data_IF_204908844850
#
_entry.id   IF_204908844850
#
_cell.length_a   1.000
_cell.length_b   1.000
_cell.length_c   1.000
_cell.angle_alpha   90.00
_cell.angle_beta   90.00
_cell.angle_gamma   90.00
#
_symmetry.space_group_name_H-M   'P 1'
#
loop_
_entity.id
_entity.type
_entity.pdbx_description
1 polymer ?
#
# COMPACT_ATOMS: atom_id res chain seq x y z
N UNK A 1 -41.55 -21.10 -9.06
CA UNK A 1 -41.62 -20.23 -7.77
C UNK A 1 -39.56 -20.10 -7.70
N UNK A 2 -39.55 -19.06 -8.55
CA UNK A 2 -39.70 -17.56 -9.02
C UNK A 2 -40.12 -16.78 -7.98
N UNK A 3 -38.35 -15.74 -7.57
CA UNK A 3 -38.32 -14.76 -6.62
C UNK A 3 -37.54 -14.26 -7.52
N UNK A 4 -38.25 -12.91 -7.83
CA UNK A 4 -37.18 -11.56 -8.68
C UNK A 4 -35.74 -11.87 -8.76
N UNK A 5 -35.28 -12.20 -9.87
CA UNK A 5 -34.58 -11.70 -10.90
C UNK A 5 -33.55 -10.36 -10.45
N UNK A 6 -32.58 -10.20 -10.01
CA UNK A 6 -31.73 -8.94 -9.31
C UNK A 6 -31.35 -8.17 -10.02
N UNK A 7 -31.81 -7.34 -10.83
CA UNK A 7 -31.30 -6.03 -12.17
C UNK A 7 -30.24 -5.78 -11.23
N UNK A 8 -28.86 -6.72 -11.09
CA UNK A 8 -27.55 -5.30 -10.81
C UNK A 8 -26.87 -4.93 -11.69
N UNK A 9 -26.89 -5.26 -12.97
CA UNK A 9 -25.59 -5.59 -13.99
C UNK A 9 -24.75 -4.50 -14.57
N UNK A 10 -25.09 -3.37 -13.39
CA UNK A 10 -24.76 -2.41 -13.01
C UNK A 10 -23.57 -1.50 -12.06
N UNK A 11 -23.91 -2.35 -11.18
CA UNK A 11 -22.86 -1.76 -9.77
C UNK A 11 -21.20 -1.93 -10.20
N UNK A 12 -20.78 -3.23 -10.89
CA UNK A 12 -19.33 -3.53 -10.92
C UNK A 12 -18.57 -1.89 -11.17
N UNK A 13 -19.36 -0.96 -12.22
CA UNK A 13 -18.35 -0.18 -12.36
C UNK A 13 -18.14 0.86 -11.21
N UNK A 14 -18.84 0.41 -10.11
CA UNK A 14 -18.60 1.80 -9.07
C UNK A 14 -17.94 1.49 -7.82
N UNK A 15 -17.56 -0.19 -7.35
CA UNK A 15 -16.79 -0.83 -6.60
C UNK A 15 -15.15 -0.03 -6.66
N UNK A 16 -14.83 0.10 -8.31
CA UNK A 16 -13.83 0.96 -8.87
C UNK A 16 -13.18 2.24 -7.88
N UNK A 17 -13.94 3.09 -7.68
CA UNK A 17 -13.48 4.89 -7.80
C UNK A 17 -13.34 4.73 -6.27
N UNK A 18 -12.83 4.17 -5.55
CA UNK A 18 -13.08 4.24 -3.98
C UNK A 18 -11.42 4.05 -3.06
N UNK A 19 -10.40 4.01 -4.01
CA UNK A 19 -9.32 3.04 -3.57
C UNK A 19 -8.04 3.64 -3.42
N UNK A 20 -7.45 5.06 -3.97
CA UNK A 20 -6.59 5.47 -4.59
C UNK A 20 -5.36 6.22 -3.76
N UNK A 21 -5.00 6.22 -2.29
CA UNK A 21 -4.16 6.31 -1.47
C UNK A 21 -3.49 5.52 -0.53
N UNK A 22 -3.78 4.35 -1.60
CA UNK A 22 -3.17 3.26 -0.56
C UNK A 22 -1.48 2.83 -1.44
N UNK A 23 -0.90 3.78 -1.59
CA UNK A 23 0.50 3.59 -2.40
C UNK A 23 1.63 4.10 -1.35
N UNK A 24 1.25 5.46 -0.56
CA UNK A 24 1.91 6.45 0.18
C UNK A 24 2.62 5.99 1.09
N UNK A 25 2.14 4.94 1.83
CA UNK A 25 2.67 4.12 3.08
C UNK A 25 2.66 2.99 2.43
N UNK A 26 3.17 2.34 1.48
CA UNK A 26 3.31 0.83 0.78
C UNK A 26 4.30 0.97 -0.38
N UNK A 27 4.77 1.94 -0.44
CA UNK A 27 6.06 1.93 -1.18
C UNK A 27 7.41 1.57 -0.99
N UNK A 28 7.43 0.15 0.09
CA UNK A 28 7.92 -0.71 0.76
C UNK A 28 7.53 -1.95 0.41
N UNK A 29 8.46 -2.94 0.34
CA UNK A 29 9.10 -3.91 0.79
C UNK A 29 8.44 -5.35 0.16
N UNK A 30 8.54 -6.70 -0.52
CA UNK A 30 8.78 -7.68 -0.61
C UNK A 30 7.20 -8.67 -1.10
N UNK A 31 7.64 -9.54 -2.68
CA UNK A 31 7.43 -10.37 -3.05
C UNK A 31 6.67 -11.46 -2.59
N UNK A 32 6.47 -12.25 -3.66
CA UNK A 32 6.29 -13.07 -4.96
C UNK A 32 4.78 -13.81 -5.37
N UNK A 33 4.63 -14.20 -6.41
CA UNK A 33 4.67 -15.40 -7.11
C UNK A 33 4.30 -15.50 -8.18
N UNK A 34 3.99 -17.02 -9.34
CA UNK A 34 4.58 -17.97 -10.01
C UNK A 34 4.16 -18.61 -11.38
N UNK A 35 4.90 -19.48 -11.22
CA UNK A 35 4.58 -19.99 -13.09
C UNK A 35 4.69 -19.03 -14.38
N UNK A 36 4.89 -20.26 -15.29
CA UNK A 36 5.90 -19.59 -17.26
C UNK A 36 5.01 -20.14 -18.07
N UNK A 37 5.71 -19.69 -19.06
CA UNK A 37 5.55 -19.77 -20.20
C UNK A 37 5.52 -18.38 -21.08
N UNK A 38 5.60 -18.25 -22.54
CA UNK A 38 6.91 -18.36 -22.77
C UNK A 38 7.41 -16.76 -23.73
N UNK A 39 8.80 -16.56 -24.45
CA UNK A 39 9.11 -15.82 -24.94
C UNK A 39 8.34 -14.18 -25.57
N UNK A 40 8.89 -13.29 -24.48
CA UNK A 40 9.40 -12.25 -25.06
C UNK A 40 10.08 -11.99 -23.49
N UNK A 41 11.20 -10.99 -23.56
CA UNK A 41 12.09 -10.70 -22.64
C UNK A 41 11.35 -9.65 -21.66
N UNK A 42 10.55 -10.21 -20.76
CA UNK A 42 9.99 -9.49 -19.94
C UNK A 42 10.42 -8.93 -18.67
N UNK A 43 9.85 -7.94 -18.02
CA UNK A 43 10.35 -7.16 -16.77
C UNK A 43 11.07 -8.14 -15.92
N UNK A 44 10.68 -8.99 -15.67
CA UNK A 44 11.33 -9.73 -15.07
C UNK A 44 12.61 -9.77 -15.23
N UNK A 45 13.81 -10.07 -16.34
CA UNK A 45 14.93 -9.17 -16.50
C UNK A 45 15.42 -8.32 -15.93
N UNK A 46 14.85 -7.12 -16.13
CA UNK A 46 14.81 -5.93 -16.18
C UNK A 46 15.22 -6.08 -13.91
N UNK A 47 14.56 -6.52 -13.50
CA UNK A 47 13.86 -6.57 -11.99
C UNK A 47 14.90 -7.91 -11.54
N UNK A 48 15.51 -8.81 -12.24
CA UNK A 48 15.73 -10.09 -11.37
C UNK A 48 17.90 -9.68 -11.00
N UNK A 49 17.89 -8.90 -11.69
CA UNK A 49 19.88 -8.48 -10.99
C UNK A 49 19.01 -7.22 -10.36
N UNK A 50 19.43 -7.48 -9.20
CA UNK A 50 19.42 -5.90 -8.40
C UNK A 50 21.02 -5.33 -8.87
N UNK A 51 21.89 -5.61 -9.52
CA UNK A 51 22.74 -5.04 -9.69
C UNK A 51 22.48 -4.42 -11.47
N UNK A 52 21.64 -4.33 -11.97
CA UNK A 52 21.37 -3.99 -13.28
C UNK A 52 20.37 -2.75 -13.46
N UNK A 53 19.75 -2.60 -12.13
CA UNK A 53 18.85 -1.32 -12.52
C UNK A 53 18.19 -0.84 -11.16
N UNK A 54 18.77 0.39 -11.39
CA UNK A 54 18.89 0.88 -9.79
C UNK A 54 17.45 1.96 -10.04
N UNK A 55 16.51 1.73 -8.98
CA UNK A 55 15.15 3.19 -8.94
C UNK A 55 16.06 5.02 -8.85
N UNK A 56 15.15 5.06 -10.23
CA UNK A 56 16.27 6.44 -10.25
C UNK A 56 14.95 7.54 -9.91
N UNK A 57 15.69 8.18 -8.98
CA UNK A 57 14.76 9.39 -8.50
C UNK A 57 15.50 10.53 -8.28
N UNK A 58 14.98 12.00 -8.78
CA UNK A 58 15.08 13.03 -7.98
C UNK A 58 16.29 13.28 -6.82
N UNK A 59 17.43 13.91 -7.21
CA UNK A 59 18.27 14.38 -5.38
C UNK A 59 17.87 15.25 -4.83
N UNK A 60 16.17 15.67 -4.60
CA UNK A 60 14.86 16.37 -4.19
C UNK A 60 13.97 15.75 -3.29
N UNK A 61 13.30 14.44 -4.15
CA UNK A 61 12.42 13.71 -4.27
C UNK A 61 13.44 12.79 -2.96
N UNK A 62 14.84 12.25 -2.79
CA UNK A 62 15.47 12.00 -1.86
C UNK A 62 15.89 12.28 -0.62
N UNK A 63 15.81 13.63 -0.79
CA UNK A 63 15.84 14.67 0.42
C UNK A 63 14.49 14.66 1.15
N UNK A 64 13.38 14.21 0.22
CA UNK A 64 12.41 13.76 1.23
C UNK A 64 12.13 12.80 2.37
N UNK A 65 12.09 11.48 1.03
CA UNK A 65 12.43 10.15 1.78
C UNK A 65 13.73 9.51 2.42
N UNK A 66 14.41 10.43 2.68
CA UNK A 66 15.57 10.03 3.19
C UNK A 66 16.10 9.00 2.61
N UNK A 67 17.81 9.48 2.55
CA UNK A 67 19.01 8.64 1.81
C UNK A 67 18.71 7.09 1.94
N UNK A 68 18.28 6.79 3.37
CA UNK A 68 18.32 5.23 3.63
C UNK A 68 17.04 4.98 3.78
N UNK A 69 16.01 5.25 2.98
CA UNK A 69 15.24 4.43 2.94
C UNK A 69 14.87 3.63 1.56
N UNK A 70 13.98 2.44 2.45
CA UNK A 70 14.95 0.74 1.64
C UNK A 70 14.43 1.07 -0.23
N UNK A 71 13.68 2.35 -0.80
CA UNK A 71 13.57 2.52 -2.14
C UNK A 71 14.38 2.54 -2.65
N UNK A 72 15.44 3.08 -1.85
CA UNK A 72 17.44 3.43 -2.53
C UNK A 72 18.58 2.22 -1.93
N UNK A 73 17.79 1.08 -1.49
CA UNK A 73 18.69 0.09 -0.75
C UNK A 73 19.05 -1.02 -2.22
N UNK A 74 20.47 -1.17 -2.15
CA UNK A 74 20.17 -2.48 -3.03
C UNK A 74 21.17 -3.70 -2.21
N UNK A 75 21.44 -4.70 -3.05
CA UNK A 75 22.66 -5.46 -2.85
C UNK A 75 21.93 -6.34 -1.41
N UNK A 76 22.79 -6.02 -0.74
CA UNK A 76 22.73 -6.94 0.56
C UNK A 76 21.90 -5.94 2.14
N UNK A 77 22.39 -4.52 2.34
CA UNK A 77 21.84 -4.09 3.21
C UNK A 77 19.65 -4.19 2.78
N UNK A 78 19.22 -4.01 1.46
CA UNK A 78 18.15 -4.28 1.09
C UNK A 78 17.77 -5.50 1.46
N UNK A 79 18.09 -6.17 1.11
CA UNK A 79 17.94 -7.92 1.85
C UNK A 79 17.97 -8.14 3.32
N UNK A 80 18.62 -7.40 4.19
CA UNK A 80 19.02 -7.32 5.29
C UNK A 80 17.51 -7.23 6.32
N UNK A 81 17.34 -5.57 5.68
CA UNK A 81 16.08 -4.87 6.16
C UNK A 81 15.21 -5.41 5.60
N UNK A 82 14.60 -6.22 4.31
CA UNK A 82 13.70 -6.77 4.19
C UNK A 82 13.53 -8.26 5.28
N UNK A 83 14.72 -8.57 5.59
CA UNK A 83 14.71 -9.96 6.65
C UNK A 83 13.62 -9.48 8.16
N UNK A 84 14.42 -7.90 8.57
CA UNK A 84 14.03 -7.73 9.77
C UNK A 84 12.19 -7.16 10.13
N UNK A 85 12.21 -6.91 8.57
CA UNK A 85 10.05 -6.18 8.53
C UNK A 85 9.49 -7.96 8.26
N UNK A 86 10.06 -9.04 7.94
CA UNK A 86 8.76 -10.01 7.27
C UNK A 86 8.04 -10.58 7.79
N UNK A 87 8.43 -10.58 9.51
CA UNK A 87 7.91 -10.83 10.58
C UNK A 87 5.92 -10.00 10.48
N UNK A 88 5.93 -8.71 10.04
CA UNK A 88 5.36 -8.09 9.87
C UNK A 88 3.82 -8.31 8.84
N UNK A 89 4.22 -9.43 7.71
CA UNK A 89 3.39 -9.68 7.01
C UNK A 89 3.71 -11.48 6.93
N UNK A 90 3.82 -12.12 8.12
CA UNK A 90 3.16 -14.06 8.61
C UNK A 90 1.75 -13.53 8.35
N UNK A 91 0.48 -14.85 8.88
CA UNK A 91 -0.52 -14.87 8.83
C UNK A 91 -1.12 -14.10 10.32
N UNK A 92 -0.41 -14.47 11.57
CA UNK A 92 -0.53 -13.84 12.72
C UNK A 92 -0.68 -12.15 12.37
N UNK A 93 0.34 -11.65 11.79
CA UNK A 93 0.48 -10.00 11.70
C UNK A 93 -1.21 -9.71 10.89
N UNK A 94 -0.80 -10.45 9.72
CA UNK A 94 -2.04 -10.04 8.98
C UNK A 94 -3.32 -9.82 9.16
N UNK A 95 -3.33 -11.32 9.93
CA UNK A 95 -4.58 -11.27 11.02
C UNK A 95 -5.19 -10.22 11.90
N UNK A 96 -4.10 -9.78 12.65
CA UNK A 96 -4.89 -8.64 13.97
C UNK A 96 -4.67 -7.31 12.60
N UNK A 97 -4.19 -7.01 11.51
CA UNK A 97 -4.57 -5.89 10.79
C UNK A 97 -5.26 -6.33 10.08
N UNK A 98 -6.22 -7.41 9.67
CA UNK A 98 -7.50 -7.48 9.36
C UNK A 98 -8.46 -7.20 10.10
N UNK A 99 -8.34 -7.56 11.56
CA UNK A 99 -9.56 -7.37 12.46
C UNK A 99 -9.55 -5.61 12.33
N UNK A 100 -8.15 -5.05 12.68
CA UNK A 100 -8.29 -3.50 12.70
C UNK A 100 -8.88 -2.58 11.54
N UNK A 101 -8.34 -3.54 10.18
CA UNK A 101 -9.17 -2.99 8.69
C UNK A 101 -10.42 -2.75 9.23
N UNK A 102 -10.94 -3.92 9.14
CA UNK A 102 -12.73 -4.08 9.35
C UNK A 102 -13.42 -3.70 10.27
N UNK A 103 -12.68 -3.32 11.41
CA UNK A 103 -13.61 -1.84 12.72
C UNK A 103 -13.41 -0.67 11.96
N UNK A 104 -12.30 -0.10 11.47
CA UNK A 104 -12.31 1.44 10.89
C UNK A 104 -13.03 1.56 9.64
N UNK A 105 -12.97 0.30 8.46
CA UNK A 105 -14.08 0.66 7.33
C UNK A 105 -15.06 0.47 7.92
N UNK A 106 -16.35 0.00 8.64
CA UNK A 106 -17.28 0.00 9.29
C UNK A 106 -17.54 1.32 9.96
N UNK A 107 -16.71 2.02 10.63
CA UNK A 107 -16.64 3.27 11.55
C UNK A 107 -16.81 4.42 10.33
N UNK A 108 -15.72 4.47 8.90
CA UNK A 108 -16.29 5.31 7.63
C UNK A 108 -17.57 5.01 7.32
N UNK A 109 -17.73 3.93 6.57
CA UNK A 109 -18.65 3.40 6.30
C UNK A 109 -20.25 3.97 6.37
N UNK A 110 -20.35 4.02 7.79
CA UNK A 110 -21.61 4.34 8.54
C UNK A 110 -21.48 6.22 9.27
N UNK A 111 -20.39 6.55 8.84
CA UNK A 111 -20.22 7.92 8.47
C UNK A 111 -20.38 8.57 7.45
N UNK A 112 -20.31 8.15 6.51
CA UNK A 112 -20.65 8.61 4.85
C UNK A 112 -22.19 8.02 4.54
N UNK A 113 -22.47 7.24 5.43
CA UNK A 113 -24.25 7.03 5.59
C UNK A 113 -24.67 8.21 5.80
N UNK A 114 -24.12 8.60 6.98
CA UNK A 114 -24.42 9.54 7.79
C UNK A 114 -24.54 10.91 7.37
N UNK A 115 -23.51 11.20 6.80
CA UNK A 115 -23.09 12.38 5.81
C UNK A 115 -24.43 12.09 4.39
N UNK A 116 -24.44 11.19 3.65
CA UNK A 116 -25.71 11.52 2.59
C UNK A 116 -26.94 11.51 3.19
N UNK A 117 -27.12 11.00 4.29
CA UNK A 117 -28.22 11.34 5.37
C UNK A 117 -28.64 12.55 5.62
N UNK A 118 -27.71 13.78 5.91
CA UNK A 118 -27.72 14.92 6.49
C UNK A 118 -27.96 15.96 5.04
N UNK A 119 -27.91 15.74 3.76
CA UNK A 119 -28.19 16.06 2.67
C UNK A 119 -28.87 15.29 1.94
N UNK A 120 -29.74 15.49 1.78
CA UNK A 120 -31.19 14.29 0.79
C UNK A 120 -30.91 14.76 -0.11
N UNK A 121 -30.83 13.99 -1.75
CA UNK A 121 -30.97 14.15 -2.64
C UNK A 121 -29.25 14.73 -3.32
N UNK A 122 -28.91 15.47 -2.60
CA UNK A 122 -27.33 15.72 -2.76
C UNK A 122 -26.05 14.38 -3.00
N UNK A 123 -25.20 14.24 -3.98
CA UNK A 123 -24.23 12.97 -4.02
C UNK A 123 -22.77 13.87 -3.37
N UNK A 124 -22.54 13.05 -2.33
CA UNK A 124 -21.36 13.22 -1.72
C UNK A 124 -19.68 12.58 -2.57
N UNK A 125 -18.46 13.04 -2.97
CA UNK A 125 -17.16 12.62 -2.88
C UNK A 125 -16.40 11.82 -2.03
N UNK A 126 -16.58 10.53 -2.86
CA UNK A 126 -15.85 9.10 -1.88
C UNK A 126 -14.25 9.34 -1.79
N UNK A 127 -13.68 10.08 -2.60
CA UNK A 127 -12.26 10.02 -3.10
C UNK A 127 -11.17 10.42 -1.54
N UNK A 128 -11.96 11.65 -1.17
CA UNK A 128 -11.61 12.09 -0.26
C UNK A 128 -11.55 11.70 1.70
N UNK A 129 -13.29 11.22 1.11
CA UNK A 129 -13.28 9.98 2.55
C UNK A 129 -12.53 8.72 2.29
N UNK A 130 -12.63 8.31 1.25
CA UNK A 130 -11.36 6.83 1.14
C UNK A 130 -9.92 7.01 1.51
N UNK A 131 -9.47 8.28 1.50
CA UNK A 131 -7.99 8.61 1.83
C UNK A 131 -7.89 8.82 3.26
N UNK A 132 -9.16 9.32 4.14
CA UNK A 132 -9.43 9.76 5.53
C UNK A 132 -9.27 8.35 5.95
N UNK A 133 -10.19 7.99 5.54
CA UNK A 133 -10.15 6.39 5.91
C UNK A 133 -8.63 6.03 6.26
N UNK A 134 -8.22 5.57 4.81
CA UNK A 134 -7.61 4.95 4.75
C UNK A 134 -5.78 4.73 5.24
N UNK A 135 -5.84 6.68 5.54
CA UNK A 135 -4.84 7.04 6.42
C UNK A 135 -5.29 6.98 7.52
N UNK A 136 -6.51 7.23 8.37
CA UNK A 136 -6.46 6.14 10.04
C UNK A 136 -6.18 4.65 10.07
N UNK A 137 -6.92 4.00 9.10
CA UNK A 137 -6.49 2.56 8.94
C UNK A 137 -5.39 2.26 9.29
N UNK A 138 -4.24 2.99 8.17
CA UNK A 138 -2.87 2.90 8.34
C UNK A 138 -2.00 3.69 9.68
N UNK A 139 -2.62 4.30 10.16
CA UNK A 139 -2.16 5.05 11.56
C UNK A 139 -2.41 4.06 12.73
N UNK A 140 -3.41 3.38 12.31
CA UNK A 140 -3.79 1.73 13.21
C UNK A 140 -3.35 1.08 13.24
N UNK A 141 -3.26 0.20 11.99
CA UNK A 141 -1.91 -0.73 12.06
C UNK A 141 -0.82 -0.63 12.08
N UNK A 142 0.07 0.67 11.70
CA UNK A 142 1.09 0.88 12.29
C UNK A 142 1.44 0.92 13.19
N UNK A 143 0.87 1.84 13.84
CA UNK A 143 1.34 2.01 15.74
C UNK A 143 0.57 2.58 16.52
N UNK A 144 -0.94 1.75 16.02
CA UNK A 144 -1.94 1.33 17.14
C UNK A 144 -2.03 2.45 18.08
N UNK A 145 -1.74 1.88 19.16
CA UNK A 145 -2.39 2.40 20.65
C UNK A 145 -0.98 3.14 21.19
N UNK A 146 0.23 3.51 20.17
CA UNK A 146 1.13 4.61 20.53
C UNK A 146 0.94 6.22 19.93
N UNK A 147 0.13 5.82 19.21
CA UNK A 147 -0.56 6.95 18.30
C UNK A 147 -1.93 8.28 19.01
N UNK A 148 -1.74 9.08 20.09
CA UNK A 148 -3.06 9.18 20.95
C UNK A 148 -3.77 9.89 19.88
N UNK A 149 -4.64 10.36 20.18
CA UNK A 149 -6.14 11.19 18.85
C UNK A 149 -5.39 12.86 18.85
N UNK A 150 -4.92 13.19 19.58
CA UNK A 150 -4.59 14.59 19.76
C UNK A 150 -2.86 14.26 18.05
N UNK A 151 -2.12 13.17 18.19
CA UNK A 151 -1.35 13.26 17.59
C UNK A 151 -1.61 12.78 16.12
N UNK A 152 -2.77 11.98 15.78
CA UNK A 152 -3.40 11.27 14.46
C UNK A 152 -3.69 12.48 13.73
N UNK A 153 -4.01 13.93 14.44
CA UNK A 153 -4.19 14.73 13.83
C UNK A 153 -3.45 15.42 13.27
N UNK A 154 -2.40 15.77 14.18
CA UNK A 154 -0.84 16.70 13.80
C UNK A 154 -0.21 15.58 13.04
N UNK A 155 -0.27 14.18 12.79
CA UNK A 155 0.14 13.32 11.56
C UNK A 155 -0.84 13.74 9.98
N UNK A 156 -1.79 13.82 10.45
CA UNK A 156 -2.58 13.74 9.46
C UNK A 156 -1.86 15.15 8.65
N UNK A 157 -2.21 15.98 9.31
CA UNK A 157 -1.29 17.38 9.03
C UNK A 157 -0.32 17.52 8.20
N UNK A 158 0.47 16.71 9.00
CA UNK A 158 2.01 16.82 8.50
C UNK A 158 2.16 16.01 7.30
N UNK A 159 1.29 14.48 7.35
CA UNK A 159 1.13 13.75 6.33
C UNK A 159 0.82 14.60 4.89
N UNK A 160 -0.24 15.84 4.71
CA UNK A 160 -0.84 16.49 3.68
C UNK A 160 0.39 17.71 4.03
N UNK A 161 1.23 17.92 4.04
CA UNK A 161 1.86 18.66 3.94
C UNK A 161 3.36 17.81 2.83
N UNK A 162 3.50 16.95 3.65
CA UNK A 162 4.71 15.97 2.80
C UNK A 162 4.05 15.43 1.46
N UNK A 163 2.94 15.28 1.01
CA UNK A 163 2.27 14.45 -0.40
C UNK A 163 2.56 16.31 -0.59
N UNK A 164 1.76 17.42 -0.44
CA UNK A 164 1.62 18.57 -0.87
C UNK A 164 3.54 19.35 -1.67
N UNK A 165 4.26 18.52 -0.91
CA UNK A 165 5.73 18.75 -1.04
C UNK A 165 5.85 17.95 -2.81
N UNK A 166 5.79 16.94 -2.49
CA UNK A 166 6.11 15.81 -3.36
C UNK A 166 5.51 16.33 -5.14
N UNK A 167 4.65 16.73 -4.99
CA UNK A 167 3.58 17.43 -5.97
C UNK A 167 3.97 18.89 -6.82
N UNK A 168 5.35 19.58 -5.97
CA UNK A 168 5.83 21.00 -6.33
C UNK A 168 6.82 20.96 -6.46
N UNK A 169 7.18 22.13 -6.76
CA UNK A 169 8.90 22.22 -7.61
C UNK A 169 9.83 22.44 -6.32
N UNK A 170 10.86 22.19 -6.31
CA UNK A 170 12.01 21.75 -4.81
C UNK A 170 12.24 22.61 -4.45
N UNK A 171 12.03 23.93 -4.09
CA UNK A 171 12.54 24.91 -3.68
C UNK A 171 12.64 24.89 -2.30
N UNK A 172 13.46 24.78 -1.35
CA UNK A 172 13.67 24.81 0.23
C UNK A 172 13.94 26.38 0.63
N UNK A 173 12.72 27.18 0.53
CA UNK A 173 12.53 28.46 1.09
C UNK A 173 11.61 28.60 1.83
N UNK A 174 11.16 29.67 2.73
CA UNK A 174 9.96 30.25 3.74
C UNK A 174 9.23 30.32 2.74
N UNK A 175 7.79 29.48 3.33
CA UNK A 175 6.70 29.40 2.44
C UNK A 175 6.77 28.59 1.46
N UNK A 176 7.76 28.02 0.55
CA UNK A 176 7.89 27.03 -0.48
C UNK A 176 6.68 25.91 0.69
N UNK A 177 6.18 24.71 -0.48
CA UNK A 177 5.70 23.83 -0.11
C UNK A 177 6.56 22.72 -0.06
N UNK A 178 7.91 22.77 -1.00
CA UNK A 178 8.95 21.52 -0.85
C UNK A 178 9.52 21.65 0.85
N UNK A 179 9.66 23.20 1.73
CA UNK A 179 9.95 23.53 2.96
C UNK A 179 9.46 22.91 3.89
N UNK A 180 7.93 23.27 3.69
CA UNK A 180 6.42 22.70 4.60
C UNK A 180 6.67 21.40 4.42
N UNK A 181 6.98 20.34 3.69
CA UNK A 181 7.02 18.95 3.69
C UNK A 181 8.77 18.82 4.19
N UNK A 182 9.62 18.82 4.14
CA UNK A 182 10.84 18.89 4.80
C UNK A 182 10.78 18.76 6.55
N UNK A 183 10.27 19.93 6.61
CA UNK A 183 9.84 20.26 8.25
C UNK A 183 8.75 19.52 8.85
N UNK A 184 7.69 19.14 8.12
CA UNK A 184 6.73 17.98 8.45
C UNK A 184 7.12 16.44 8.34
N UNK A 185 8.01 16.47 7.68
CA UNK A 185 8.94 14.48 7.61
C UNK A 185 9.71 14.97 8.88
N UNK A 186 10.44 15.88 9.41
CA UNK A 186 11.00 15.78 10.52
C UNK A 186 10.25 15.65 11.75
N UNK A 187 8.92 16.12 11.73
CA UNK A 187 7.90 15.99 12.77
C UNK A 187 7.20 14.57 12.86
N UNK A 188 7.22 13.96 11.48
CA UNK A 188 6.87 12.76 11.52
C UNK A 188 8.12 11.33 12.08
N UNK A 189 8.97 11.87 11.87
CA UNK A 189 10.14 10.53 12.43
C UNK A 189 10.23 11.14 13.20
N UNK A 190 10.21 12.05 14.38
CA UNK A 190 10.19 12.16 15.61
C UNK A 190 9.03 11.70 16.14
N UNK A 191 7.56 11.84 15.79
CA UNK A 191 6.60 10.77 16.41
C UNK A 191 6.40 9.49 15.79
N UNK A 192 7.15 8.87 15.12
CA UNK A 192 7.37 7.74 14.45
C UNK A 192 8.80 6.71 15.34
N UNK A 193 9.48 7.50 15.97
CA UNK A 193 10.49 7.33 16.72
C UNK A 193 10.12 6.73 18.41
N UNK A 194 9.20 7.99 18.58
CA UNK A 194 8.45 7.56 19.69
C UNK A 194 7.49 6.62 19.92
N UNK A 195 6.86 6.53 18.73
CA UNK A 195 6.16 5.13 18.82
C UNK A 195 6.89 3.95 19.25
N UNK A 196 7.96 3.86 18.07
CA UNK A 196 8.90 2.68 18.45
C UNK A 196 9.82 2.38 19.24
N UNK A 197 9.74 3.30 20.33
CA UNK A 197 10.31 3.66 21.96
C UNK A 197 9.27 3.03 22.38
N UNK A 198 8.17 3.39 22.25
CA UNK A 198 7.13 2.60 23.41
C UNK A 198 6.72 1.00 22.93
N UNK A 199 7.13 1.24 21.73
CA UNK A 199 7.07 -0.51 21.66
C UNK A 199 7.60 -1.22 21.73
N UNK A 200 9.11 -1.07 21.61
CA UNK A 200 10.40 -1.74 22.07
C UNK A 200 10.32 -2.27 23.87
N UNK A 201 9.99 -1.14 24.06
CA UNK A 201 9.38 -1.38 26.17
C UNK A 201 8.33 -2.37 25.92
N UNK A 202 7.31 -2.42 25.55
CA UNK A 202 6.57 -3.44 26.11
C UNK A 202 6.86 -4.45 25.31
N UNK A 203 7.36 -4.60 24.08
CA UNK A 203 8.18 -5.91 23.30
C UNK A 203 8.48 -6.78 24.87
N UNK A 204 9.54 -5.71 25.14
CA UNK A 204 10.85 -5.94 26.34
C UNK A 204 10.22 -6.83 27.25
N UNK A 205 9.12 -6.33 27.87
CA UNK A 205 8.10 -6.62 29.28
C UNK A 205 7.31 -7.48 28.67
N UNK A 206 7.41 -8.34 27.79
CA UNK A 206 6.18 -9.82 27.22
C UNK A 206 5.04 -9.27 26.50
N UNK A 207 4.72 -8.02 26.35
CA UNK A 207 3.27 -7.96 26.02
C UNK A 207 2.90 -8.34 24.34
N UNK A 208 1.44 -9.17 24.23
CA UNK A 208 1.65 -9.08 23.15
C UNK A 208 1.47 -8.26 21.77
N UNK A 209 2.09 -8.51 20.29
CA UNK A 209 1.33 -7.94 19.46
C UNK A 209 -0.02 -7.11 18.97
N UNK A 210 0.47 -6.02 19.04
CA UNK A 210 -0.92 -5.42 18.20
C UNK A 210 -0.96 -4.95 17.27
N UNK A 211 -0.34 -4.47 16.70
CA UNK A 211 -0.13 -3.46 15.47
C UNK A 211 1.64 -3.86 14.91
N UNK A 212 2.03 -3.31 13.43
CA UNK A 212 3.26 -3.44 12.72
C UNK A 212 4.21 -3.18 13.66
N UNK A 213 4.65 -2.01 13.90
CA UNK A 213 5.49 -2.00 14.74
C UNK A 213 5.75 -2.61 16.25
N UNK A 214 4.73 -3.37 17.01
CA UNK A 214 4.91 -4.43 18.01
C UNK A 214 5.44 -5.45 17.05
N UNK A 215 4.94 -6.07 15.69
CA UNK A 215 5.19 -7.48 15.42
C UNK A 215 7.11 -7.05 14.77
N UNK A 216 7.33 -5.94 14.51
CA UNK A 216 8.43 -5.54 14.46
C UNK A 216 9.32 -5.47 15.45
N UNK A 217 8.93 -5.20 16.63
CA UNK A 217 9.96 -4.71 17.79
C UNK A 217 10.12 -6.08 18.51
N UNK A 218 9.08 -7.22 18.58
CA UNK A 218 8.85 -8.21 19.34
C UNK A 218 10.57 -8.89 18.57
N UNK A 219 10.67 -9.61 17.08
CA UNK A 219 11.27 -9.92 16.64
C UNK A 219 13.10 -8.96 16.91
N UNK A 220 13.22 -7.62 16.77
CA UNK A 220 13.82 -6.81 16.99
C UNK A 220 14.42 -7.31 18.75
N UNK A 221 13.68 -7.39 19.69
CA UNK A 221 14.11 -7.54 21.11
C UNK A 221 14.23 -9.21 21.07
N UNK A 222 14.04 -10.00 20.45
CA UNK A 222 14.23 -11.06 20.40
C UNK A 222 15.64 -11.24 19.66
N UNK A 223 16.24 -10.81 18.50
CA UNK A 223 17.42 -10.63 18.06
C UNK A 223 18.15 -10.23 18.85
N UNK A 224 17.76 -9.07 20.14
CA UNK A 224 18.99 -8.37 20.78
C UNK A 224 19.30 -9.37 21.68
N UNK A 225 18.25 -10.22 22.44
CA UNK A 225 18.26 -11.36 23.05
C UNK A 225 19.12 -12.27 22.81
N UNK A 226 19.49 -12.79 22.03
CA UNK A 226 19.91 -14.00 21.05
C UNK A 226 21.36 -13.48 21.35
N UNK A 227 21.90 -12.31 20.44
CA UNK A 227 22.89 -11.87 19.95
C UNK A 227 23.78 -11.63 21.23
N UNK A 228 23.35 -11.83 22.39
CA UNK A 228 24.08 -11.40 23.32
C UNK A 228 24.66 -12.84 23.62
N UNK A 229 23.91 -14.01 23.70
CA UNK A 229 24.29 -14.86 24.11
C UNK A 229 24.95 -16.14 23.28
N UNK A 230 24.42 -16.07 22.20
CA UNK A 230 24.99 -17.21 20.74
C UNK A 230 25.67 -16.21 19.12
N UNK A 231 26.65 -17.02 18.49
CA UNK A 231 26.81 -16.20 17.26
C UNK A 231 25.43 -16.93 16.35
N UNK A 232 25.79 -16.13 15.21
CA UNK A 232 24.75 -16.09 14.55
C UNK A 232 24.23 -17.40 13.56
N UNK A 233 23.14 -17.56 13.46
CA UNK A 233 22.84 -18.82 12.45
C UNK A 233 21.30 -18.48 11.36
N UNK A 234 21.31 -18.99 10.60
CA UNK A 234 20.20 -17.97 9.48
C UNK A 234 19.34 -19.21 9.30
N UNK A 235 17.68 -18.62 10.18
CA UNK A 235 16.70 -19.13 10.17
C UNK A 235 15.87 -19.36 9.01
N UNK A 236 15.42 -20.60 8.82
CA UNK A 236 14.15 -20.83 7.92
C UNK A 236 12.90 -21.45 8.78
N UNK A 237 11.89 -20.61 8.11
CA UNK A 237 10.98 -20.82 9.43
C UNK A 237 9.28 -21.12 7.79
N UNK A 238 9.25 -22.36 7.86
CA UNK A 238 7.91 -22.44 6.94
C UNK A 238 7.15 -23.94 7.55
N UNK A 239 6.38 -23.72 8.42
CA UNK A 239 5.12 -24.67 8.93
C UNK A 239 3.94 -23.18 9.35
N UNK A 240 2.56 -23.48 9.65
CA UNK A 240 1.29 -24.73 9.80
C UNK A 240 -0.11 -24.01 9.05
N UNK A 241 -0.46 -24.34 7.99
CA UNK A 241 -1.78 -25.23 8.52
C UNK A 241 -2.78 -24.85 7.10
N UNK A 242 -3.86 -25.77 6.88
CA UNK A 242 -5.02 -25.91 6.72
C UNK A 242 -5.94 -26.55 7.03
N UNK A 243 -7.02 -26.72 7.44
CA UNK A 243 -8.25 -27.67 6.90
C UNK A 243 -9.86 -26.95 7.55
N UNK A 244 -10.47 -27.44 6.81
CA UNK A 244 -12.18 -27.42 7.39
C UNK A 244 -12.79 -25.92 6.60
N UNK A 245 -14.06 -26.07 6.14
CA UNK A 245 -14.76 -26.23 5.05
C UNK A 245 -15.67 -25.84 4.13
N UNK A 246 -15.60 -24.62 4.49
CA UNK A 246 -16.78 -23.56 3.86
C UNK A 246 -16.81 -23.44 2.30
N UNK A 247 -17.32 -24.13 1.69
CA UNK A 247 -17.22 -23.96 0.20
C UNK A 247 -17.43 -22.72 -0.35
N UNK A 248 -19.04 -21.90 0.24
CA UNK A 248 -20.05 -20.93 0.15
C UNK A 248 -19.44 -19.38 0.59
N UNK A 249 -18.69 -19.35 1.42
CA UNK A 249 -18.22 -18.31 1.57
C UNK A 249 -17.22 -18.14 0.68
N UNK A 250 -15.70 -19.35 0.36
CA UNK A 250 -15.40 -19.37 0.25
C UNK A 250 -15.38 -19.01 -1.51
N UNK A 251 -16.25 -19.43 -2.49
CA UNK A 251 -16.87 -18.83 -3.50
C UNK A 251 -17.18 -17.51 -3.25
N UNK A 252 -17.56 -16.24 -2.33
CA UNK A 252 -17.68 -14.95 -1.89
C UNK A 252 -16.38 -14.26 -1.85
N UNK A 253 -15.34 -15.45 -1.18
CA UNK A 253 -14.21 -14.70 -0.87
C UNK A 253 -13.18 -14.57 -2.35
N UNK A 254 -13.37 -15.56 -3.21
CA UNK A 254 -12.37 -16.15 -4.21
C UNK A 254 -12.92 -15.09 -5.22
N UNK A 255 -14.02 -15.02 -5.17
CA UNK A 255 -14.46 -13.63 -6.75
C UNK A 255 -14.20 -12.55 -6.09
N UNK A 256 -14.40 -11.58 -4.89
CA UNK A 256 -13.63 -10.66 -3.98
C UNK A 256 -12.27 -10.52 -4.29
N UNK A 257 -11.91 -11.43 -3.97
CA UNK A 257 -10.39 -11.76 -3.95
C UNK A 257 -10.15 -11.63 -5.87
N UNK A 258 -10.61 -11.84 -6.56
CA UNK A 258 -10.71 -11.87 -8.24
C UNK A 258 -11.04 -10.60 -8.54
N UNK A 259 -11.64 -9.57 -8.18
CA UNK A 259 -12.34 -8.31 -8.35
C UNK A 259 -11.62 -7.29 -8.14
N UNK A 260 -11.02 -7.62 -6.82
CA UNK A 260 -10.19 -7.01 -6.18
C UNK A 260 -8.53 -6.86 -6.71
N UNK A 261 -8.11 -7.86 -6.83
CA UNK A 261 -6.80 -8.43 -8.29
C UNK A 261 -7.15 -7.53 -9.68
N UNK A 262 -8.60 -7.57 -10.27
CA UNK A 262 -8.96 -7.26 -11.51
C UNK A 262 -8.49 -5.59 -11.28
N UNK A 263 -9.57 -5.18 -10.62
CA UNK A 263 -9.25 -3.22 -10.17
C UNK A 263 -7.37 -3.13 -10.32
N UNK A 264 -7.24 -3.56 -9.47
CA UNK A 264 -5.22 -3.54 -9.33
C UNK A 264 -4.66 -3.43 -10.73
N UNK A 265 -5.09 -4.76 -11.48
CA UNK A 265 -4.61 -4.75 -13.08
C UNK A 265 -5.23 -3.85 -13.98
N UNK A 266 -6.34 -3.45 -14.10
CA UNK A 266 -7.05 -2.77 -15.05
C UNK A 266 -6.51 -0.96 -14.86
N UNK A 267 -6.11 -0.52 -13.33
CA UNK A 267 -5.92 0.77 -13.37
C UNK A 267 -4.82 0.48 -11.94
N UNK A 268 -3.36 0.59 -12.25
CA UNK A 268 -2.39 -0.06 -11.54
C UNK A 268 -2.17 1.22 -10.82
N UNK A 269 -2.07 1.65 -9.38
CA UNK A 269 -2.50 2.83 -8.82
C UNK A 269 -0.59 3.64 -9.17
N UNK A 270 0.27 2.91 -9.29
CA UNK A 270 1.44 3.37 -9.97
C UNK A 270 1.68 2.68 -11.67
N UNK A 271 1.89 4.20 -12.52
CA UNK A 271 1.72 3.51 -13.70
C UNK A 271 3.34 3.25 -14.59
N UNK A 272 4.48 4.12 -13.57
CA UNK A 272 5.61 4.31 -13.92
C UNK A 272 6.27 3.92 -12.58
N UNK A 273 8.16 3.37 -12.78
CA UNK A 273 8.95 2.98 -12.14
C UNK A 273 10.18 3.29 -12.73
N UNK A 274 10.94 4.81 -13.01
CA UNK A 274 11.78 4.58 -13.34
C UNK A 274 12.98 3.85 -12.54
N UNK A 275 13.73 3.76 -14.05
CA UNK A 275 15.16 2.99 -13.28
C UNK A 275 16.14 3.45 -14.01
N UNK A 276 17.44 3.37 -13.32
CA UNK A 276 18.90 3.86 -14.34
C UNK A 276 19.82 2.61 -14.74
N UNK A 277 19.98 2.18 -16.18
CA UNK A 277 20.60 1.51 -16.01
C UNK A 277 22.56 1.44 -15.75
N UNK A 278 22.83 0.52 -14.96
CA UNK A 278 24.08 0.31 -14.29
C UNK A 278 25.15 -0.30 -15.02
N UNK A 279 25.09 -1.25 -16.16
CA UNK A 279 25.77 -1.43 -17.18
C UNK A 279 25.09 -2.00 -18.52
N UNK A 280 25.60 -2.15 -19.40
CA UNK A 280 25.14 -3.03 -20.71
C UNK A 280 24.06 -3.47 -20.65
N UNK A 281 22.95 -3.64 -21.09
CA UNK A 281 22.10 -4.70 -21.20
C UNK A 281 21.14 -5.20 -22.17
N UNK A 282 21.53 -6.32 -23.05
CA UNK A 282 21.01 -6.35 -24.08
C UNK A 282 19.48 -7.03 -23.85
N UNK A 283 18.48 -6.15 -24.09
CA UNK A 283 17.43 -6.22 -24.05
C UNK A 283 16.48 -7.36 -25.03
N UNK A 284 16.91 -7.23 -26.43
CA UNK A 284 16.50 -8.01 -27.14
C UNK A 284 17.73 -8.31 -28.14
N UNK A 285 17.56 -9.12 -28.91
CA UNK A 285 19.00 -9.71 -29.87
C UNK A 285 19.21 -8.20 -30.87
N UNK A 286 18.26 -7.71 -31.28
CA UNK A 286 18.92 -6.47 -31.68
C UNK A 286 19.04 -5.05 -30.96
N UNK A 287 18.65 -5.16 -29.42
CA UNK A 287 18.99 -4.11 -28.92
C UNK A 287 19.38 -3.96 -27.34
N UNK A 288 20.26 -3.15 -27.05
CA UNK A 288 21.11 -2.78 -25.97
C UNK A 288 20.50 -1.59 -25.41
N UNK A 289 20.27 -1.79 -24.05
CA UNK A 289 20.03 -0.24 -22.86
C UNK A 289 21.56 -0.03 -23.04
N UNK A 290 21.99 1.14 -23.06
CA UNK A 290 23.39 1.43 -22.55
C UNK A 290 23.40 1.77 -21.15
N UNK A 291 24.74 1.88 -20.50
CA UNK A 291 24.68 2.01 -18.96
C UNK A 291 24.50 3.70 -18.99
N UNK A 292 23.70 4.03 -17.97
CA UNK A 292 23.49 5.36 -17.63
C UNK A 292 21.87 5.49 -18.37
N UNK A 293 21.43 4.89 -19.13
CA UNK A 293 20.18 5.06 -19.41
C UNK A 293 18.71 5.13 -18.59
N UNK A 294 17.97 5.70 -18.50
CA UNK A 294 16.52 5.46 -17.82
C UNK A 294 15.69 5.16 -18.42
N UNK A 295 15.47 3.74 -17.71
CA UNK A 295 13.81 2.91 -18.44
C UNK A 295 13.18 3.37 -17.86
N UNK A 296 11.89 3.31 -18.41
CA UNK A 296 10.80 3.24 -17.53
C UNK A 296 9.85 2.40 -18.04
N UNK A 297 9.63 1.38 -17.01
CA UNK A 297 8.92 0.34 -17.41
C UNK A 297 7.52 0.35 -17.32
N UNK A 298 6.85 -0.18 -18.24
CA UNK A 298 5.12 -0.16 -18.28
C UNK A 298 4.47 -0.78 -17.44
N UNK A 299 4.25 -0.82 -15.98
CA UNK A 299 3.31 -1.52 -15.32
C UNK A 299 2.15 -1.60 -16.08
N UNK A 300 1.76 -0.88 -16.78
CA UNK A 300 0.49 -0.56 -17.14
C UNK A 300 0.11 -1.78 -18.01
N UNK A 301 1.02 -2.87 -18.42
CA UNK A 301 0.50 -3.87 -19.75
C UNK A 301 0.04 -4.95 -18.90
N UNK A 302 -1.79 -5.31 -19.42
CA UNK A 302 -2.86 -5.40 -18.48
C UNK A 302 -2.45 -7.25 -19.02
N UNK A 303 -1.51 -7.53 -19.61
CA UNK A 303 -1.43 -9.37 -19.40
C UNK A 303 -0.45 -9.69 -18.13
N UNK A 304 0.72 -8.95 -17.79
CA UNK A 304 1.51 -9.36 -17.01
C UNK A 304 1.26 -9.15 -15.32
N UNK A 305 0.49 -8.30 -15.15
CA UNK A 305 -0.06 -8.26 -13.53
C UNK A 305 1.18 -7.83 -12.85
N UNK A 306 2.12 -6.37 -13.13
CA UNK A 306 2.89 -6.25 -12.61
C UNK A 306 2.78 -4.59 -11.55
N UNK A 307 1.71 -4.64 -10.98
CA UNK A 307 1.01 -3.33 -10.26
C UNK A 307 1.60 -3.64 -8.66
N UNK A 308 2.38 -4.95 -8.25
CA UNK A 308 2.80 -4.50 -7.18
C UNK A 308 4.38 -4.78 -7.33
N UNK A 309 5.05 -4.36 -8.46
CA UNK A 309 6.12 -4.79 -8.87
C UNK A 309 6.56 -6.69 -8.70
N UNK A 310 7.58 -6.71 -9.50
CA UNK A 310 8.38 -8.14 -9.37
C UNK A 310 9.81 -8.28 -9.20
N UNK A 311 10.54 -9.54 -9.06
CA UNK A 311 11.80 -9.31 -8.56
C UNK A 311 11.96 -9.53 -6.91
N UNK A 312 13.22 -9.01 -6.68
CA UNK A 312 13.53 -8.47 -5.09
C UNK A 312 13.31 -7.49 -4.62
N UNK A 313 12.72 -6.85 -5.62
CA UNK A 313 12.10 -4.93 -5.19
C UNK A 313 10.07 -5.22 -5.78
N UNK A 314 9.24 -6.23 -5.49
CA UNK A 314 8.14 -6.38 -5.59
C UNK A 314 7.23 -5.87 -4.26
N UNK A 315 6.39 -5.81 -3.85
CA UNK A 315 5.83 -5.18 -2.48
C UNK A 315 5.13 -6.23 -2.08
N UNK A 316 4.95 -6.15 -0.25
CA UNK A 316 4.89 -7.00 0.87
C UNK A 316 3.40 -6.65 1.52
N UNK A 317 3.17 -5.18 1.62
CA UNK A 317 2.04 -4.75 1.78
C UNK A 317 1.18 -5.30 0.89
N UNK A 318 1.55 -6.42 -0.05
CA UNK A 318 0.46 -6.85 -1.47
C UNK A 318 -0.16 -7.34 -1.02
N UNK A 319 -0.14 -7.97 0.62
CA UNK A 319 -1.27 -8.97 1.53
C UNK A 319 -1.80 -8.08 2.45
N UNK A 320 -1.75 -7.40 2.46
CA UNK A 320 -2.03 -5.92 3.56
C UNK A 320 -3.04 -5.29 2.74
N UNK A 321 -2.56 -5.07 1.22
CA UNK A 321 -3.35 -4.31 0.85
C UNK A 321 -4.36 -5.08 -0.16
N UNK A 322 -4.20 -5.84 -0.78
CA UNK A 322 -5.42 -7.13 -1.00
C UNK A 322 -6.29 -6.79 0.49
N UNK A 323 -6.10 -7.66 1.08
CA UNK A 323 -6.59 -7.88 2.65
C UNK A 323 -7.91 -6.55 2.55
N UNK A 324 -6.97 -4.84 2.97
CA UNK A 324 -8.29 -4.24 3.17
C UNK A 324 -8.97 -3.70 1.98
N UNK A 325 -8.56 -4.38 0.41
CA UNK A 325 -9.18 -4.05 -0.73
C UNK A 325 -10.46 -4.85 -0.67
N UNK A 326 -10.12 -6.81 -0.18
CA UNK A 326 -11.37 -7.37 -0.34
C UNK A 326 -12.27 -6.73 0.69
N UNK A 327 -12.16 -6.69 2.02
CA UNK A 327 -12.53 -6.46 3.11
C UNK A 327 -13.93 -4.62 2.69
N UNK A 328 -12.94 -4.03 2.34
CA UNK A 328 -13.24 -2.66 2.10
C UNK A 328 -14.65 -2.95 0.60
N UNK A 329 -14.55 -3.84 -0.18
CA UNK A 329 -15.54 -4.15 -1.30
C UNK A 329 -16.27 -5.32 -0.83
N UNK A 330 -16.37 -6.07 0.26
CA UNK A 330 -16.84 -7.18 0.84
C UNK A 330 -18.11 -6.21 1.32
N UNK A 331 -17.62 -5.34 2.62
CA UNK A 331 -18.34 -4.47 3.33
C UNK A 331 -18.92 -3.55 2.34
N UNK A 332 -18.52 -2.56 1.71
CA UNK A 332 -18.69 -1.60 0.90
C UNK A 332 -20.16 -2.03 -0.01
N UNK A 333 -20.36 -3.47 -0.25
CA UNK A 333 -21.21 -3.56 -1.01
C UNK A 333 -22.53 -3.94 -0.51
N UNK A 334 -22.01 -4.61 0.85
CA UNK A 334 -23.00 -5.55 1.99
C UNK A 334 -23.83 -4.72 2.80
N UNK A 335 -23.11 -3.52 3.20
CA UNK A 335 -23.83 -2.80 4.40
C UNK A 335 -24.40 -1.36 3.51
N UNK A 336 -24.26 -1.19 2.26
CA UNK A 336 -24.69 0.06 2.18
C UNK A 336 -25.43 -0.16 0.51
N UNK A 337 -25.95 0.92 0.05
CA UNK A 337 -26.73 0.61 -1.14
C UNK A 337 -26.41 2.01 -1.77
N UNK A 338 -26.33 2.05 -3.30
CA UNK A 338 -25.36 3.13 -3.72
C UNK A 338 -25.42 3.25 -5.00
N UNK A 339 -25.53 4.93 -5.45
CA UNK A 339 -25.91 4.85 -6.83
C UNK A 339 -24.27 5.72 -7.06
N UNK A 340 -23.72 5.73 -8.52
CA UNK A 340 -22.92 6.73 -8.86
C UNK A 340 -23.84 7.64 -9.60
N UNK A 341 -23.47 8.93 -9.20
CA UNK A 341 -23.82 10.31 -9.52
C UNK A 341 -22.74 10.59 -11.17
N UNK A 342 -23.06 10.34 -12.69
CA UNK A 342 -22.45 9.75 -13.78
C UNK A 342 -22.35 11.68 -14.25
N UNK A 343 -20.59 12.40 -13.60
CA UNK A 343 -20.05 13.54 -14.30
C UNK A 343 -19.29 13.17 -15.79
N UNK A 344 -19.61 14.54 -16.50
CA UNK A 344 -18.69 14.07 -17.57
C UNK A 344 -17.56 13.68 -17.32
N UNK A 345 -16.68 13.42 -16.82
CA UNK A 345 -15.42 13.10 -16.32
C UNK A 345 -15.39 11.84 -15.08
N UNK A 346 -16.98 11.46 -15.40
CA UNK A 346 -16.84 9.93 -14.81
C UNK A 346 -16.11 8.94 -14.42
N UNK A 347 -15.46 8.89 -16.14
CA UNK A 347 -14.53 7.54 -16.02
C UNK A 347 -13.23 7.95 -16.34
N UNK A 348 -12.99 8.96 -16.29
CA UNK A 348 -11.53 9.74 -16.36
C UNK A 348 -10.04 9.48 -15.14
N UNK A 349 -9.49 10.04 -15.29
CA UNK A 349 -8.24 9.87 -14.09
C UNK A 349 -7.56 11.05 -14.24
N UNK A 350 -7.16 11.59 -13.56
CA UNK A 350 -6.28 13.03 -13.43
C UNK A 350 -4.75 11.64 -11.87
N UNK A 351 -4.21 12.79 -12.18
CA UNK A 351 -2.69 12.07 -11.57
C UNK A 351 -2.35 13.11 -10.13
N UNK A 352 -1.81 12.94 -8.93
CA UNK A 352 -1.98 13.54 -7.79
C UNK A 352 -1.74 13.18 -6.38
N UNK A 353 -0.58 12.97 -6.24
CA UNK A 353 0.65 12.02 -6.73
C UNK A 353 0.21 10.49 -7.44
N UNK A 354 -0.68 10.10 -7.39
CA UNK A 354 -1.44 9.01 -7.71
C UNK A 354 -2.24 8.81 -8.87
N UNK A 355 -3.18 8.16 -9.15
CA UNK A 355 -3.99 8.18 -10.35
C UNK A 355 -5.16 8.08 -9.31
N UNK A 356 -5.77 9.44 -9.55
CA UNK A 356 -7.47 9.42 -8.76
C UNK A 356 -8.65 9.79 -9.61
N UNK A 357 -9.86 9.56 -9.36
CA UNK A 357 -11.07 9.43 -10.35
C UNK A 357 -11.12 11.25 -10.55
N UNK A 358 -10.45 11.98 -11.74
CA UNK A 358 -10.98 13.19 -11.85
C UNK A 358 -12.35 13.59 -11.39
N UNK A 359 -13.14 12.64 -10.87
CA UNK A 359 -14.25 13.64 -10.81
C UNK A 359 -14.88 13.38 -9.17
N UNK A 360 -14.04 12.93 -8.54
CA UNK A 360 -13.60 12.48 -6.69
C UNK A 360 -14.61 11.57 -6.25
N UNK A 361 -15.20 10.54 -7.85
CA UNK A 361 -15.89 9.62 -6.83
C UNK A 361 -17.03 9.83 -6.62
N UNK A 362 -18.07 10.82 -7.11
CA UNK A 362 -19.20 11.40 -6.77
C UNK A 362 -20.25 10.36 -6.60
N UNK A 363 -21.15 10.15 -5.81
CA UNK A 363 -21.80 9.09 -4.99
C UNK A 363 -23.45 9.33 -4.43
N UNK A 364 -24.43 8.54 -4.67
CA UNK A 364 -25.23 8.48 -3.53
C UNK A 364 -25.11 7.38 -3.06
N UNK A 365 -25.23 7.25 -1.42
CA UNK A 365 -25.67 6.60 -0.16
C UNK A 365 -27.01 6.89 0.32
N UNK A 366 -27.42 5.12 0.71
CA UNK A 366 -28.56 5.01 0.97
C UNK A 366 -28.71 3.15 1.79
#
# INVERSE_FOLDING_TARGET
>A
MQICYLRKKRNFKLIWLLLLDFLLIISSVASSSLSETPSFPTLSSLTSDPMLFYLWDTPLVKKLFGEHNMIYMFGQDHKDLRRQIAPNFTPRALSTYTALQQIIILQHLRSWEHLSSESPGKPISLHLLARDMNLETSQTVFVGRYLSREARKKFRDDYNLFNTGLMKLPFDLPGFAFRNAKLAVERLVETLSDCATQSKKRMSEGDEPSCLIDFWMEETVREIAESKTAPPRSSNAVTLLDSHPDVLLRVREEYTQAVAREVIRYRPPTTLVPHIAMKDFLLTESYTIPNGTIVFPSVIFKRNYLAFGVGPHQCVGQRYALNHLVLFIAMFVTVLDFKRHRTGSCDEIMYCPTICPKDGCIVFLS
#
